data_IF_729479155809
#
_entry.id   IF_729479155809
#
_cell.length_a   1.000
_cell.length_b   1.000
_cell.length_c   1.000
_cell.angle_alpha   90.00
_cell.angle_beta   90.00
_cell.angle_gamma   90.00
#
_symmetry.space_group_name_H-M   'P 1'
#
loop_
_entity.id
_entity.type
_entity.pdbx_description
1 polymer ?
#
# COMPACT_ATOMS: atom_id res chain seq x y z
N UNK A 1 7.62 34.96 3.62
CA UNK A 1 7.09 33.67 4.09
C UNK A 1 5.16 33.73 3.69
N UNK A 2 5.27 32.82 2.90
CA UNK A 2 3.96 32.26 1.50
C UNK A 2 3.15 31.19 2.67
N UNK A 3 3.92 30.39 2.86
CA UNK A 3 2.95 29.68 3.18
C UNK A 3 4.16 28.66 5.24
N UNK A 4 2.60 28.96 6.20
CA UNK A 4 3.47 28.42 7.67
C UNK A 4 3.24 27.10 8.07
N UNK A 5 2.31 26.34 7.34
CA UNK A 5 2.30 24.79 7.37
C UNK A 5 2.05 23.71 5.74
N UNK A 6 2.66 23.04 6.06
CA UNK A 6 2.53 21.80 5.06
C UNK A 6 2.27 20.79 5.24
N UNK A 7 1.07 20.75 5.31
CA UNK A 7 0.05 19.07 5.50
C UNK A 7 0.25 18.00 4.17
N UNK A 8 0.84 16.38 4.87
CA UNK A 8 1.06 16.07 3.22
C UNK A 8 2.60 16.21 2.98
N UNK A 9 3.57 16.75 3.52
CA UNK A 9 5.25 17.04 2.80
C UNK A 9 5.56 15.62 2.09
N UNK A 10 5.42 16.27 1.07
CA UNK A 10 5.74 15.33 0.03
C UNK A 10 7.41 14.75 -0.46
N UNK A 11 8.31 15.40 0.43
CA UNK A 11 9.58 15.10 0.00
C UNK A 11 10.11 14.42 1.61
N UNK A 12 10.42 13.56 1.87
CA UNK A 12 10.71 12.76 3.31
C UNK A 12 11.96 12.90 3.33
N UNK A 13 12.95 12.98 2.48
CA UNK A 13 14.23 13.00 2.62
C UNK A 13 15.00 14.46 3.13
N UNK A 14 13.62 15.78 2.84
CA UNK A 14 14.13 16.86 3.27
C UNK A 14 13.88 17.17 4.76
N UNK A 15 12.62 16.26 5.52
CA UNK A 15 12.36 16.13 7.11
C UNK A 15 13.18 16.56 8.20
N UNK A 16 14.67 15.81 7.89
CA UNK A 16 15.87 16.06 8.93
C UNK A 16 16.65 17.58 8.77
N UNK A 17 16.56 18.14 7.44
CA UNK A 17 16.84 19.20 7.53
C UNK A 17 15.82 20.37 8.50
N UNK A 18 15.01 19.95 8.30
CA UNK A 18 13.38 21.11 9.10
C UNK A 18 13.53 20.84 10.08
N UNK A 19 13.78 19.71 10.33
CA UNK A 19 14.06 19.07 12.05
C UNK A 19 15.18 19.81 12.79
N UNK A 20 15.96 20.36 12.23
CA UNK A 20 17.46 20.45 12.71
C UNK A 20 17.27 22.12 12.62
N UNK A 21 16.18 23.00 12.17
CA UNK A 21 15.69 24.15 12.52
C UNK A 21 14.94 24.74 13.40
N UNK A 22 15.02 25.37 14.08
CA UNK A 22 13.84 25.60 15.56
C UNK A 22 12.80 26.98 15.27
N UNK A 23 13.13 27.04 13.80
CA UNK A 23 12.11 27.85 13.43
C UNK A 23 10.90 26.91 13.03
N UNK A 24 11.19 25.42 12.54
CA UNK A 24 10.35 23.97 12.41
C UNK A 24 9.99 23.80 12.94
N UNK A 25 8.51 22.95 13.22
CA UNK A 25 8.07 21.88 13.50
C UNK A 25 8.01 20.68 12.43
N UNK A 26 8.45 19.59 12.72
CA UNK A 26 8.14 18.29 11.76
C UNK A 26 7.42 17.34 12.75
N UNK A 27 6.43 16.88 11.94
CA UNK A 27 4.87 15.95 12.51
C UNK A 27 5.17 14.22 11.51
N UNK A 28 5.74 13.73 12.32
CA UNK A 28 5.35 12.19 11.96
C UNK A 28 3.90 11.76 12.43
N UNK A 29 3.49 11.19 11.90
CA UNK A 29 2.19 10.09 12.04
C UNK A 29 1.62 9.10 11.15
N UNK A 30 0.48 8.63 10.86
CA UNK A 30 0.13 7.27 10.53
C UNK A 30 -1.31 8.04 9.71
N UNK A 31 -1.12 7.25 8.64
CA UNK A 31 -2.80 7.41 7.58
C UNK A 31 -3.34 6.22 7.94
N UNK A 32 -4.54 6.30 6.93
CA UNK A 32 -5.45 4.82 6.64
C UNK A 32 -4.26 4.53 5.55
N UNK A 33 -3.53 5.45 4.85
CA UNK A 33 -2.89 4.39 3.46
C UNK A 33 -2.34 3.24 3.28
N UNK A 34 -3.29 2.46 2.95
CA UNK A 34 -2.45 1.37 2.83
C UNK A 34 -1.89 1.15 0.77
N UNK A 35 -0.23 0.79 1.07
CA UNK A 35 0.42 0.98 -0.13
C UNK A 35 0.42 -0.88 -0.44
N UNK A 36 -0.07 -1.31 -1.91
CA UNK A 36 -0.24 -2.32 -1.83
C UNK A 36 0.92 -2.17 -3.52
N UNK A 37 1.49 -3.59 -4.32
CA UNK A 37 1.78 -3.89 -5.17
C UNK A 37 0.55 -4.78 -5.54
N UNK A 38 0.08 -3.83 -6.28
CA UNK A 38 -1.27 -4.80 -7.28
C UNK A 38 -1.14 -5.28 -8.42
N UNK A 39 -1.54 -6.71 -8.16
CA UNK A 39 -1.52 -7.70 -9.06
C UNK A 39 -2.84 -7.52 -9.58
N UNK A 40 -2.96 -7.72 -11.14
CA UNK A 40 -4.30 -8.17 -12.08
C UNK A 40 -4.46 -9.83 -12.05
N UNK A 41 -5.57 -9.63 -10.94
CA UNK A 41 -5.97 -11.52 -10.77
C UNK A 41 -6.46 -12.19 -11.72
N UNK A 42 -6.92 -11.68 -12.91
CA UNK A 42 -7.37 -12.22 -14.27
C UNK A 42 -6.34 -12.35 -15.07
N UNK A 43 -5.10 -11.53 -15.31
CA UNK A 43 -4.09 -11.86 -16.24
C UNK A 43 -3.10 -12.77 -16.10
N UNK A 44 -2.79 -13.91 -16.99
CA UNK A 44 -1.65 -14.22 -16.62
C UNK A 44 -0.50 -13.66 -16.56
N UNK A 45 0.26 -13.89 -15.76
CA UNK A 45 0.57 -15.36 -14.89
C UNK A 45 -0.12 -15.08 -13.83
N UNK A 46 -0.47 -13.70 -13.28
CA UNK A 46 -1.35 -13.36 -12.12
C UNK A 46 -2.25 -13.99 -11.71
N UNK A 47 -3.23 -14.72 -12.81
CA UNK A 47 -4.07 -15.44 -12.23
C UNK A 47 -3.86 -16.70 -11.50
N UNK A 48 -2.65 -17.42 -11.81
CA UNK A 48 -1.82 -18.44 -10.76
C UNK A 48 -1.62 -17.68 -9.62
N UNK A 49 -2.42 -18.23 -8.50
CA UNK A 49 -1.98 -18.66 -6.77
C UNK A 49 -0.38 -18.26 -6.60
N UNK A 50 0.49 -19.23 -7.07
CA UNK A 50 1.75 -19.55 -7.13
C UNK A 50 2.38 -18.65 -7.33
N UNK A 51 2.21 -18.32 -8.60
CA UNK A 51 2.81 -16.89 -8.73
C UNK A 51 3.21 -15.64 -8.19
N UNK A 52 1.60 -15.31 -7.61
CA UNK A 52 1.29 -14.25 -6.55
C UNK A 52 2.17 -14.51 -4.88
N UNK A 53 2.04 -15.84 -4.60
CA UNK A 53 2.96 -16.16 -3.44
C UNK A 53 4.36 -16.13 -3.70
N UNK A 54 4.96 -16.24 -4.61
CA UNK A 54 6.29 -16.13 -5.53
C UNK A 54 6.51 -14.26 -5.19
N UNK A 55 5.20 -13.73 -5.97
CA UNK A 55 5.98 -12.60 -5.81
C UNK A 55 5.54 -11.68 -4.38
N UNK A 56 4.80 -12.17 -3.84
CA UNK A 56 4.93 -11.74 -1.77
C UNK A 56 6.16 -11.63 -1.80
N UNK A 57 6.82 -13.37 -1.99
CA UNK A 57 8.20 -13.53 -1.15
C UNK A 57 9.17 -12.80 -1.95
N UNK A 58 9.21 -12.15 -3.16
CA UNK A 58 10.35 -11.54 -3.53
C UNK A 58 10.42 -10.20 -3.09
N UNK A 59 9.53 -10.02 -2.51
CA UNK A 59 9.38 -8.42 -2.17
C UNK A 59 9.70 -8.10 -0.32
N UNK A 60 11.01 -7.63 -0.23
CA UNK A 60 11.63 -6.81 0.81
C UNK A 60 10.75 -5.50 0.96
N UNK A 61 10.09 -5.31 2.16
CA UNK A 61 9.13 -4.13 2.73
C UNK A 61 9.99 -3.16 3.00
N UNK A 62 11.07 -3.91 4.12
CA UNK A 62 11.58 -2.85 4.73
C UNK A 62 12.36 -1.89 3.63
N UNK A 63 13.21 -2.64 2.98
CA UNK A 63 14.40 -1.89 1.98
C UNK A 63 13.66 -1.38 1.29
N UNK A 64 12.18 -1.13 0.65
CA UNK A 64 11.37 -0.01 -0.10
C UNK A 64 11.14 0.95 1.02
N UNK A 65 10.60 0.83 2.14
CA UNK A 65 10.38 1.91 3.11
C UNK A 65 11.79 2.53 3.45
N UNK A 66 12.96 2.11 3.44
CA UNK A 66 14.09 2.62 3.64
C UNK A 66 14.25 3.49 2.42
N UNK A 67 14.41 3.02 1.08
CA UNK A 67 14.86 3.65 -0.13
C UNK A 67 13.77 4.52 -0.60
N UNK A 68 12.64 4.11 -0.56
CA UNK A 68 11.94 5.27 -1.51
C UNK A 68 11.16 6.27 -0.23
N UNK A 69 10.90 6.12 0.95
CA UNK A 69 10.17 6.51 1.79
C UNK A 69 11.12 7.07 2.85
N UNK A 70 12.12 7.08 2.90
CA UNK A 70 13.79 7.03 4.06
C UNK A 70 13.31 6.77 5.33
N UNK A 71 12.84 5.81 5.48
CA UNK A 71 12.32 5.04 6.79
C UNK A 71 10.80 5.34 7.30
N UNK A 72 10.02 6.46 6.62
CA UNK A 72 8.73 6.82 7.17
C UNK A 72 7.83 5.66 6.56
N UNK A 73 7.33 5.12 7.17
CA UNK A 73 6.29 4.12 6.71
C UNK A 73 6.16 2.51 7.93
N UNK A 74 4.93 2.04 7.77
CA UNK A 74 5.24 0.75 8.95
C UNK A 74 4.89 -0.45 7.96
N UNK A 75 5.34 -1.44 7.84
CA UNK A 75 5.51 -3.10 6.65
C UNK A 75 3.89 -3.13 7.50
N UNK A 76 3.23 -3.37 6.60
CA UNK A 76 1.59 -4.11 6.55
C UNK A 76 2.01 -5.53 6.08
N UNK A 77 1.08 -6.47 6.31
CA UNK A 77 0.76 -7.89 5.56
C UNK A 77 -0.78 -8.09 5.13
N UNK A 78 -1.47 -7.10 5.15
CA UNK A 78 -3.10 -7.05 4.89
C UNK A 78 -3.45 -5.97 4.83
N UNK A 79 -4.86 -5.29 3.74
CA UNK A 79 -5.04 -4.19 3.43
C UNK A 79 -5.63 -3.54 4.83
N UNK A 80 -5.20 -3.75 5.71
CA UNK A 80 -5.61 -2.60 7.36
C UNK A 80 -4.20 -2.07 7.65
N UNK A 81 -4.74 -0.85 8.35
CA UNK A 81 -3.09 0.16 8.92
C UNK A 81 -3.67 -0.75 10.39
N UNK A 82 -2.14 -0.40 10.67
CA UNK A 82 -1.79 -1.29 11.66
C UNK A 82 -2.59 -0.30 13.57
N UNK A 83 -2.94 0.70 13.02
CA UNK A 83 -3.49 1.75 14.12
C UNK A 83 -4.89 1.52 14.15
N UNK A 84 -5.78 0.42 13.31
CA UNK A 84 -6.75 0.10 13.46
C UNK A 84 -7.33 -0.68 14.51
N UNK A 85 -8.20 -1.12 15.13
CA UNK A 85 -8.57 -2.01 16.05
C UNK A 85 -8.62 -3.42 15.69
N UNK A 86 -9.22 -3.77 14.40
CA UNK A 86 -9.28 -5.12 13.48
C UNK A 86 -8.43 -5.62 13.13
N UNK A 87 -6.96 -4.38 12.97
CA UNK A 87 -5.69 -5.09 12.31
C UNK A 87 -5.26 -6.83 12.93
N UNK A 88 -4.92 -6.92 11.77
CA UNK A 88 -4.05 -8.76 12.30
C UNK A 88 -2.63 -8.30 11.68
N UNK A 89 -1.82 -9.13 11.91
CA UNK A 89 -0.13 -8.51 11.28
C UNK A 89 -0.15 -9.99 10.95
N UNK A 90 -0.19 -9.83 9.19
CA UNK A 90 -0.19 -11.27 8.56
C UNK A 90 1.63 -11.06 7.87
N UNK A 91 2.22 -9.87 8.27
CA UNK A 91 3.86 -9.60 8.09
C UNK A 91 4.48 -11.17 7.23
N UNK A 92 4.33 -11.37 8.89
CA UNK A 92 5.48 -12.79 8.31
C UNK A 92 4.90 -13.71 7.51
N UNK A 93 3.49 -13.84 6.97
CA UNK A 93 3.36 -14.84 6.14
C UNK A 93 3.69 -14.95 4.72
N UNK A 94 4.28 -13.75 4.53
CA UNK A 94 4.77 -13.22 3.42
C UNK A 94 6.13 -12.58 3.06
N UNK A 95 7.05 -13.13 4.51
CA UNK A 95 8.25 -12.41 4.80
C UNK A 95 8.97 -12.72 3.70
N UNK A 96 10.28 -11.48 3.52
CA UNK A 96 11.30 -11.61 2.19
C UNK A 96 11.89 -13.14 1.87
N UNK A 97 11.66 -13.95 0.85
CA UNK A 97 12.73 -14.92 0.89
C UNK A 97 13.19 -15.16 -0.60
N UNK A 98 14.07 -14.68 -1.03
CA UNK A 98 14.17 -14.57 -2.58
C UNK A 98 14.14 -16.36 -3.03
N UNK A 99 14.77 -17.26 -2.42
CA UNK A 99 14.80 -18.45 -2.89
C UNK A 99 13.82 -19.15 -2.65
N UNK A 100 13.11 -19.02 -1.99
CA UNK A 100 11.40 -19.48 -1.86
C UNK A 100 10.73 -18.79 -3.46
N UNK A 101 10.96 -17.61 -3.57
CA UNK A 101 10.00 -17.12 -4.59
C UNK A 101 10.58 -17.88 -5.94
N UNK A 102 12.26 -17.89 -6.14
CA UNK A 102 12.26 -18.29 -7.50
C UNK A 102 11.82 -19.93 -7.09
N UNK A 103 11.71 -20.90 -6.41
CA UNK A 103 11.74 -22.37 -5.99
C UNK A 103 10.17 -22.07 -6.70
N UNK A 104 8.98 -21.44 -5.90
CA UNK A 104 7.73 -21.19 -6.21
C UNK A 104 7.67 -20.92 -7.42
N UNK A 105 7.73 -19.43 -8.29
CA UNK A 105 8.20 -19.46 -9.71
C UNK A 105 8.44 -20.90 -10.53
N UNK A 106 9.38 -21.82 -10.45
CA UNK A 106 9.72 -22.64 -11.00
C UNK A 106 8.71 -24.22 -10.78
N UNK A 107 7.95 -24.04 -9.69
CA UNK A 107 6.49 -25.06 -9.30
C UNK A 107 5.24 -24.41 -9.93
N UNK A 108 5.12 -23.24 -10.29
CA UNK A 108 4.23 -22.47 -11.13
C UNK A 108 5.00 -22.73 -12.74
N UNK A 109 5.92 -23.41 -13.20
CA UNK A 109 5.74 -23.43 -14.76
C UNK A 109 7.08 -21.70 -15.01
N UNK A 110 7.31 -21.47 -14.06
CA UNK A 110 8.18 -20.60 -15.18
C UNK A 110 9.96 -20.20 -13.82
N UNK A 111 10.65 -21.57 -14.44
CA UNK A 111 11.50 -21.80 -13.70
C UNK A 111 12.93 -20.66 -14.55
N UNK A 112 12.26 -19.87 -15.58
CA UNK A 112 13.56 -18.80 -15.92
C UNK A 112 13.33 -16.81 -15.90
N UNK A 113 11.68 -17.51 -14.88
CA UNK A 113 10.70 -16.17 -14.78
C UNK A 113 10.01 -15.61 -15.77
N UNK A 114 9.81 -15.01 -15.99
CA UNK A 114 9.00 -14.02 -17.17
C UNK A 114 8.70 -12.38 -17.10
N UNK A 115 8.42 -12.11 -18.40
CA UNK A 115 7.94 -10.67 -18.42
C UNK A 115 6.54 -9.89 -18.01
N UNK A 116 6.81 -8.60 -16.98
CA UNK A 116 5.41 -7.95 -16.90
C UNK A 116 5.50 -6.38 -17.59
N UNK A 117 4.32 -5.86 -16.81
CA UNK A 117 4.41 -4.09 -16.84
C UNK A 117 4.09 -4.41 -15.28
N UNK A 118 5.03 -3.02 -15.09
CA UNK A 118 5.10 -2.17 -13.77
C UNK A 118 4.33 -1.02 -13.96
N UNK A 119 2.80 -0.15 -13.92
CA UNK A 119 2.27 0.95 -14.32
C UNK A 119 2.21 1.58 -12.88
N UNK A 120 2.97 2.85 -12.57
CA UNK A 120 3.46 3.74 -11.92
C UNK A 120 2.14 5.10 -11.94
N UNK A 121 1.79 5.49 -10.93
CA UNK A 121 1.23 6.83 -10.69
C UNK A 121 2.37 7.44 -10.26
N UNK A 122 2.22 8.88 -10.10
CA UNK A 122 3.12 9.96 -9.96
C UNK A 122 3.75 10.05 -8.88
N UNK A 123 2.85 9.28 -7.65
CA UNK A 123 3.53 9.81 -6.15
C UNK A 123 5.00 9.04 -5.98
N UNK A 124 5.71 9.74 -5.18
CA UNK A 124 7.16 8.79 -4.95
C UNK A 124 7.04 7.66 -3.90
N UNK A 125 6.37 7.66 -3.41
CA UNK A 125 5.78 6.20 -3.19
C UNK A 125 5.97 4.96 -4.30
N UNK A 126 5.95 5.54 -5.42
CA UNK A 126 5.37 4.54 -6.66
C UNK A 126 6.60 4.43 -7.34
N UNK A 127 6.79 6.12 -7.80
CA UNK A 127 7.79 5.70 -8.66
C UNK A 127 9.06 4.96 -8.12
N UNK A 128 9.31 5.97 -7.28
CA UNK A 128 10.79 5.45 -6.09
C UNK A 128 10.61 4.03 -5.74
N UNK A 129 9.62 3.60 -5.25
CA UNK A 129 9.28 2.12 -4.74
C UNK A 129 9.59 0.92 -6.09
N UNK A 130 8.74 1.76 -7.19
CA UNK A 130 8.69 1.14 -7.83
C UNK A 130 9.86 0.57 -8.52
N UNK A 131 11.07 1.53 -8.69
CA UNK A 131 12.50 1.00 -9.18
C UNK A 131 13.06 -0.11 -8.15
N UNK A 132 12.64 0.26 -6.69
CA UNK A 132 13.29 -1.26 -6.06
C UNK A 132 12.75 -2.10 -6.08
N UNK A 133 11.01 -2.50 -6.53
CA UNK A 133 10.43 -3.31 -6.22
C UNK A 133 11.08 -4.11 -8.17
N UNK A 134 11.42 -3.56 -9.05
CA UNK A 134 11.73 -4.33 -10.09
C UNK A 134 12.97 -4.45 -10.07
N UNK A 135 13.65 -3.91 -9.19
CA UNK A 135 15.58 -4.66 -9.01
C UNK A 135 15.15 -5.79 -8.07
N UNK A 136 14.26 -6.01 -7.51
CA UNK A 136 13.68 -7.15 -6.60
C UNK A 136 13.32 -8.18 -7.35
N UNK A 137 12.33 -7.76 -8.10
CA UNK A 137 11.57 -8.90 -9.28
C UNK A 137 12.74 -9.42 -9.83
N UNK A 138 13.52 -8.47 -10.40
CA UNK A 138 14.57 -9.25 -11.59
C UNK A 138 15.30 -10.38 -11.15
N UNK A 139 15.64 -10.28 -9.27
CA UNK A 139 16.66 -10.81 -8.67
C UNK A 139 16.06 -12.07 -8.91
N UNK A 140 14.75 -12.45 -9.21
CA UNK A 140 13.91 -13.77 -9.17
C UNK A 140 13.29 -14.17 -10.36
N UNK A 141 14.11 -13.22 -11.58
CA UNK A 141 13.58 -13.52 -12.92
C UNK A 141 12.31 -13.34 -13.14
N UNK A 142 11.92 -12.00 -12.60
CA UNK A 142 10.57 -11.20 -12.92
C UNK A 142 11.08 -10.02 -14.01
N UNK A 143 11.19 -10.15 -15.20
CA UNK A 143 11.45 -8.36 -15.78
C UNK A 143 10.29 -7.77 -15.69
N UNK A 144 9.89 -6.75 -14.79
CA UNK A 144 8.83 -5.80 -14.74
C UNK A 144 9.20 -4.40 -15.72
N UNK A 145 8.68 -4.18 -16.66
CA UNK A 145 8.79 -2.95 -17.28
C UNK A 145 7.75 -1.91 -17.19
N UNK A 146 8.95 -0.87 -16.56
CA UNK A 146 8.52 0.45 -15.92
C UNK A 146 7.61 1.15 -16.43
N UNK A 147 6.52 1.69 -16.25
CA UNK A 147 5.64 2.75 -16.93
C UNK A 147 5.42 3.54 -16.36
N UNK A 148 5.92 4.70 -16.18
CA UNK A 148 5.61 5.94 -15.97
C UNK A 148 4.16 6.51 -16.70
N UNK A 149 3.39 6.45 -15.22
CA UNK A 149 2.11 7.23 -15.76
C UNK A 149 1.09 8.55 -14.64
N UNK A 150 0.59 9.56 -15.76
CA UNK A 150 0.09 10.49 -15.39
C UNK A 150 -1.40 10.17 -14.39
N UNK A 151 -1.99 10.31 -13.67
CA UNK A 151 -3.34 10.38 -12.99
C UNK A 151 -4.43 10.08 -13.92
N UNK A 152 -4.42 10.81 -15.22
CA UNK A 152 -5.80 10.40 -15.81
C UNK A 152 -5.22 9.32 -16.46
N UNK A 153 -4.12 8.65 -16.78
CA UNK A 153 -3.66 7.97 -18.05
C UNK A 153 -4.02 6.35 -16.94
N UNK A 154 -3.02 6.41 -15.63
CA UNK A 154 -3.62 5.47 -14.78
C UNK A 154 -4.98 5.08 -14.35
N UNK A 155 -5.65 6.04 -14.20
CA UNK A 155 -7.27 5.55 -14.21
C UNK A 155 -7.85 4.97 -15.36
N UNK A 156 -7.33 5.68 -16.99
CA UNK A 156 -8.16 5.27 -18.17
C UNK A 156 -7.73 3.72 -18.08
N UNK A 157 -6.20 3.84 -18.15
CA UNK A 157 -5.33 2.37 -18.29
C UNK A 157 -5.95 0.96 -17.11
N UNK A 158 -5.06 1.19 -15.90
CA UNK A 158 -4.88 0.38 -14.86
C UNK A 158 -6.65 0.62 -14.43
N UNK A 159 -6.98 1.34 -13.66
CA UNK A 159 -8.26 1.43 -13.13
C UNK A 159 -9.25 0.87 -13.78
N UNK A 160 -9.88 2.07 -14.97
CA UNK A 160 -11.09 1.30 -15.67
C UNK A 160 -10.56 -0.21 -16.90
N UNK A 161 -9.65 0.33 -17.55
CA UNK A 161 -8.84 -0.44 -18.45
C UNK A 161 -8.97 -2.11 -18.01
N UNK A 162 -8.34 -1.66 -16.89
CA UNK A 162 -7.41 -2.93 -15.90
C UNK A 162 -5.97 -3.81 -16.99
N UNK A 163 -5.82 -2.83 -17.92
CA UNK A 163 -4.63 -2.72 -19.10
C UNK A 163 -2.99 -3.00 -18.00
N UNK A 164 -2.84 -4.11 -17.00
CA UNK A 164 -1.58 -4.06 -16.43
C UNK A 164 -1.46 -5.21 -16.09
N UNK A 165 -0.48 -5.78 -15.78
CA UNK A 165 0.40 -6.40 -14.84
C UNK A 165 0.63 -6.01 -12.98
N UNK A 166 1.61 -5.26 -13.10
CA UNK A 166 1.48 -4.96 -11.71
C UNK A 166 1.72 -3.25 -11.48
N UNK A 167 0.78 -3.23 -10.52
CA UNK A 167 0.87 -1.43 -10.32
C UNK A 167 1.27 -0.92 -8.57
N UNK A 168 1.48 0.01 -8.24
CA UNK A 168 1.70 0.47 -7.22
C UNK A 168 0.90 1.52 -6.67
N UNK A 169 -0.22 1.88 -5.70
CA UNK A 169 -0.93 2.99 -5.40
C UNK A 169 -1.28 2.36 -3.98
N UNK A 170 -1.30 3.80 -2.83
CA UNK A 170 -1.83 4.02 -1.43
C UNK A 170 -3.63 4.16 -1.43
N UNK A 171 -4.61 3.11 -1.07
CA UNK A 171 -5.28 2.87 -0.43
C UNK A 171 -5.63 4.15 0.55
N UNK A 172 -6.59 5.07 0.90
CA UNK A 172 -6.47 6.07 1.89
C UNK A 172 -7.88 6.05 2.35
N UNK A 173 -8.61 5.30 1.96
CA UNK A 173 -10.15 5.33 2.67
C UNK A 173 -10.44 4.61 3.47
N UNK A 174 -10.80 5.21 4.88
CA UNK A 174 -10.66 3.89 5.94
C UNK A 174 -11.82 2.82 5.96
N UNK A 175 -11.08 1.58 6.52
CA UNK A 175 -12.11 0.53 6.18
C UNK A 175 -12.05 -0.21 5.02
N UNK A 176 -11.48 0.42 3.86
CA UNK A 176 -12.11 0.03 2.29
C UNK A 176 -12.09 -1.15 1.69
N UNK A 177 -11.75 -2.33 2.30
CA UNK A 177 -11.52 -3.94 2.49
C UNK A 177 -12.92 -4.89 1.71
N UNK A 178 -13.66 -3.44 1.48
CA UNK A 178 -15.04 -4.18 0.88
C UNK A 178 -14.70 -4.33 -0.80
N UNK A 179 -13.98 -2.98 -1.17
CA UNK A 179 -13.25 -3.39 -2.65
C UNK A 179 -12.88 -5.32 -3.28
N UNK A 180 -12.14 -5.91 -2.23
CA UNK A 180 -12.03 -7.21 -2.54
C UNK A 180 -13.55 -7.83 -2.82
N UNK A 181 -14.47 -7.19 -2.33
CA UNK A 181 -15.62 -7.97 -2.69
C UNK A 181 -16.44 -7.88 -4.11
N UNK A 182 -15.38 -6.97 -5.02
CA UNK A 182 -15.94 -6.39 -6.03
C UNK A 182 -14.88 -7.29 -7.23
N UNK A 183 -15.47 -8.12 -8.24
CA UNK A 183 -14.63 -8.94 -9.00
C UNK A 183 -14.52 -8.31 -10.16
N UNK A 184 -15.03 -6.92 -10.30
CA UNK A 184 -14.78 -5.75 -11.40
C UNK A 184 -13.84 -4.81 -11.26
N UNK A 185 -13.41 -4.71 -9.80
CA UNK A 185 -12.02 -3.99 -9.45
C UNK A 185 -11.22 -4.06 -9.86
N UNK A 186 -10.36 -2.74 -9.90
CA UNK A 186 -9.25 -2.77 -11.26
C UNK A 186 -7.96 -3.92 -11.06
N UNK A 187 -7.87 -4.44 -9.68
CA UNK A 187 -7.28 -6.09 -9.37
C UNK A 187 -8.23 -7.40 -9.52
N UNK A 188 -9.26 -7.28 -10.10
CA UNK A 188 -10.59 -8.23 -10.89
C UNK A 188 -10.33 -9.44 -10.06
N UNK A 189 -10.18 -9.58 -8.58
CA UNK A 189 -10.42 -10.60 -7.73
C UNK A 189 -11.28 -10.97 -7.28
N UNK A 190 -11.93 -12.32 -7.69
CA UNK A 190 -13.13 -13.27 -7.87
C UNK A 190 -13.22 -14.45 -6.66
N UNK A 191 -13.65 -13.58 -5.33
CA UNK A 191 -14.18 -14.96 -4.36
C UNK A 191 -15.03 -14.73 -3.67
N UNK A 192 -15.99 -15.98 -4.29
CA UNK A 192 -17.99 -16.27 -4.20
C UNK A 192 -17.65 -15.97 -2.25
N UNK A 193 -16.78 -16.40 -1.66
CA UNK A 193 -17.12 -16.81 -0.22
C UNK A 193 -16.46 -15.42 0.54
N UNK A 194 -15.41 -14.85 0.19
CA UNK A 194 -15.51 -13.33 0.70
C UNK A 194 -16.48 -12.48 0.21
N UNK A 195 -17.27 -12.47 -0.99
CA UNK A 195 -18.06 -11.95 -1.19
C UNK A 195 -19.16 -12.07 0.10
N UNK A 196 -19.65 -13.16 0.09
CA UNK A 196 -20.83 -13.79 1.12
C UNK A 196 -20.50 -13.05 2.34
N UNK A 197 -18.95 -12.80 2.68
CA UNK A 197 -18.46 -12.40 4.71
C UNK A 197 -18.67 -11.33 4.33
N UNK A 198 -18.43 -10.70 3.23
CA UNK A 198 -18.41 -8.75 3.24
C UNK A 198 -20.40 -8.18 3.15
N UNK A 199 -21.25 -9.36 2.63
CA UNK A 199 -22.66 -9.37 3.30
C UNK A 199 -23.10 -9.80 4.31
N UNK A 200 -22.57 -10.78 5.06
CA UNK A 200 -23.23 -11.48 6.17
C UNK A 200 -22.23 -9.87 7.02
N UNK A 201 -21.10 -9.05 6.96
CA UNK A 201 -20.67 -7.86 8.00
C UNK A 201 -21.57 -6.88 7.55
N UNK A 202 -22.08 -6.88 6.48
CA UNK A 202 -22.76 -5.59 6.14
C UNK A 202 -24.22 -5.56 6.98
N UNK A 203 -25.18 -7.03 7.43
CA UNK A 203 -26.18 -7.26 7.68
C UNK A 203 -26.07 -7.71 9.20
N UNK A 204 -24.37 -7.53 9.99
CA UNK A 204 -24.00 -7.74 11.40
C UNK A 204 -24.37 -6.52 11.96
N UNK A 205 -24.87 -6.12 13.16
CA UNK A 205 -24.54 -5.05 14.11
C UNK A 205 -24.22 -5.27 15.33
N UNK A 206 -23.68 -6.65 16.32
CA UNK A 206 -23.06 -6.93 16.74
C UNK A 206 -21.57 -6.59 16.64
N UNK A 207 -20.95 -5.76 17.71
CA UNK A 207 -19.30 -5.12 17.46
C UNK A 207 -18.75 -6.05 17.55
N UNK A 208 -18.45 -7.48 18.28
CA UNK A 208 -17.60 -8.23 18.59
C UNK A 208 -17.69 -9.35 17.32
N UNK A 209 -19.15 -9.85 16.88
CA UNK A 209 -18.97 -10.67 15.79
C UNK A 209 -18.45 -10.05 13.76
N UNK A 210 -18.49 -8.40 13.74
CA UNK A 210 -18.01 -7.76 13.45
C UNK A 210 -16.53 -7.62 13.37
N UNK A 211 -15.97 -7.70 14.22
CA UNK A 211 -14.66 -7.76 14.40
C UNK A 211 -14.12 -9.05 14.13
N UNK A 212 -14.25 -9.97 14.82
CA UNK A 212 -14.29 -11.41 13.59
C UNK A 212 -14.39 -11.18 12.64
N UNK A 213 -15.05 -11.21 11.58
CA UNK A 213 -15.56 -10.97 10.34
C UNK A 213 -14.42 -9.94 9.77
N UNK A 214 -14.48 -8.89 10.45
CA UNK A 214 -13.24 -8.27 9.69
C UNK A 214 -11.65 -8.84 9.56
N UNK A 215 -11.51 -9.30 10.64
CA UNK A 215 -9.81 -10.54 10.65
C UNK A 215 -10.23 -11.61 10.20
N UNK A 216 -10.96 -12.25 9.64
CA UNK A 216 -11.57 -12.99 8.86
C UNK A 216 -11.14 -12.46 7.32
N UNK A 217 -11.51 -11.94 6.75
CA UNK A 217 -11.63 -10.71 5.85
C UNK A 217 -10.25 -10.65 5.48
N UNK A 218 -9.33 -10.12 6.25
CA UNK A 218 -7.69 -10.29 6.40
C UNK A 218 -6.94 -11.13 5.94
N UNK A 219 -7.34 -12.07 6.81
CA UNK A 219 -6.77 -13.50 6.31
C UNK A 219 -6.73 -14.20 5.01
N UNK A 220 -8.38 -14.13 4.86
CA UNK A 220 -8.81 -14.97 3.17
C UNK A 220 -7.96 -14.32 2.06
N UNK A 221 -7.55 -12.29 2.12
CA UNK A 221 -6.77 -11.73 1.11
C UNK A 221 -5.93 -11.79 1.23
N UNK A 222 -5.06 -12.22 2.60
CA UNK A 222 -3.57 -12.60 2.41
C UNK A 222 -3.12 -13.65 2.25
N UNK A 223 -3.87 -15.05 2.44
CA UNK A 223 -3.87 -16.16 1.90
C UNK A 223 -4.20 -16.67 0.66
N UNK A 224 -4.81 -15.56 -0.09
CA UNK A 224 -4.98 -15.38 -1.44
C UNK A 224 -3.62 -14.79 -2.48
N UNK A 225 -3.10 -14.02 -1.54
CA UNK A 225 -2.04 -13.24 -1.98
C UNK A 225 -2.71 -12.29 -3.18
N UNK A 226 -3.79 -11.69 -3.02
CA UNK A 226 -4.64 -11.11 -3.82
C UNK A 226 -4.00 -9.57 -4.62
N UNK A 227 -3.04 -9.15 -3.57
CA UNK A 227 -2.04 -8.14 -3.79
C UNK A 227 -0.78 -8.22 -3.12
N UNK A 228 0.62 -7.73 -3.39
CA UNK A 228 1.78 -7.56 -2.32
C UNK A 228 1.09 -6.38 -1.34
N UNK A 229 1.03 -6.72 -0.31
CA UNK A 229 0.99 -5.64 1.05
C UNK A 229 2.20 -5.13 1.13
N UNK A 230 2.72 -3.57 1.42
CA UNK A 230 3.92 -2.87 1.24
C UNK A 230 3.56 -2.42 2.97
N UNK A 231 3.12 -1.36 2.84
CA UNK A 231 3.32 -0.31 3.97
C UNK A 231 2.21 0.54 4.36
N UNK A 232 1.74 0.94 5.31
CA UNK A 232 1.53 1.62 5.54
C UNK A 232 2.09 3.48 5.58
N UNK A 233 1.25 3.85 4.84
CA UNK A 233 1.97 5.39 4.81
C UNK A 233 2.08 6.41 5.92
N UNK A 234 3.12 7.02 6.11
CA UNK A 234 3.52 7.98 6.96
C UNK A 234 2.82 9.02 6.73
N UNK A 235 2.01 9.54 7.93
CA UNK A 235 1.47 11.57 7.75
C UNK A 235 2.90 11.70 7.84
N UNK A 236 3.21 12.62 6.95
CA UNK A 236 4.45 13.75 6.95
C UNK A 236 4.29 15.22 6.79
N UNK A 237 4.50 16.22 7.57
CA UNK A 237 3.76 16.95 7.70
C UNK A 237 4.73 18.59 8.45
N UNK A 238 5.36 19.71 7.79
CA UNK A 238 6.54 20.34 8.13
C UNK A 238 5.43 21.90 8.43
N UNK A 239 6.01 22.54 9.38
CA UNK A 239 4.88 23.70 9.67
C UNK A 239 6.09 24.77 10.71
N UNK A 240 5.60 25.90 10.81
CA UNK A 240 6.18 27.26 11.74
C UNK A 240 5.97 26.38 13.41
N UNK A 241 7.25 26.66 13.98
CA UNK A 241 7.19 26.61 15.17
C UNK A 241 6.32 26.69 16.36
N UNK A 242 5.79 27.56 15.70
CA UNK A 242 4.75 28.86 16.53
C UNK A 242 3.48 28.31 15.95
N UNK A 243 2.81 27.30 15.34
CA UNK A 243 1.90 26.88 15.05
C UNK A 243 1.65 25.61 16.14
N UNK A 244 0.49 25.68 16.44
CA UNK A 244 -0.33 24.44 17.63
C UNK A 244 -1.62 24.04 16.94
N UNK A 245 -2.06 23.11 17.66
CA UNK A 245 -3.47 22.09 17.35
C UNK A 245 -3.08 21.87 15.77
N UNK A 246 -1.87 21.14 15.08
CA UNK A 246 -1.80 20.28 13.68
C UNK A 246 -2.01 19.31 14.22
N UNK A 247 -2.28 18.49 12.99
CA UNK A 247 -2.91 16.90 13.41
C UNK A 247 -1.54 16.07 13.18
N UNK A 248 -1.32 15.16 13.81
CA UNK A 248 0.15 14.32 13.29
C UNK A 248 -0.58 13.15 12.52
N UNK A 249 -1.59 12.45 12.74
CA UNK A 249 -1.99 12.03 12.31
C UNK A 249 -3.52 12.07 11.39
N UNK A 250 -3.49 11.49 10.06
CA UNK A 250 -4.17 11.82 9.36
C UNK A 250 -5.25 10.64 8.88
N UNK A 251 -6.12 10.35 9.55
CA UNK A 251 -7.61 9.56 9.24
C UNK A 251 -8.14 9.88 8.40
N UNK A 252 -8.00 10.54 7.77
CA UNK A 252 -8.79 11.01 6.75
C UNK A 252 -7.85 11.58 5.39
N UNK A 253 -8.43 12.03 4.43
CA UNK A 253 -7.81 12.81 3.42
C UNK A 253 -8.03 14.80 3.50
N UNK A 254 -8.92 14.36 4.32
CA UNK A 254 -9.28 16.16 5.09
C UNK A 254 -8.37 16.56 6.37
N UNK A 255 -7.74 17.85 6.00
CA UNK A 255 -7.04 18.89 7.50
C UNK A 255 -8.58 19.14 8.25
N UNK A 256 -8.18 18.68 9.51
CA UNK A 256 -9.24 19.57 10.39
C UNK A 256 -8.15 20.97 10.91
N UNK A 257 -9.10 22.40 10.77
CA UNK A 257 -8.18 23.42 11.23
C UNK A 257 -8.65 24.03 12.31
N UNK A 258 -9.82 23.32 12.74
CA UNK A 258 -10.92 24.18 13.79
C UNK A 258 -9.75 24.14 15.10
N UNK A 259 -8.92 23.32 15.26
CA UNK A 259 -8.02 24.02 16.64
C UNK A 259 -6.56 24.69 16.44
N UNK A 260 -6.06 24.73 14.81
CA UNK A 260 -4.89 25.31 14.56
C UNK A 260 -4.61 26.52 15.33
N UNK A 261 -4.15 27.45 15.81
CA UNK A 261 -3.60 29.01 16.13
C UNK A 261 -2.39 28.99 16.31
N UNK A 262 -1.94 30.51 16.53
CA UNK A 262 -0.46 30.89 16.56
C UNK A 262 -0.23 30.53 17.92
N UNK A 263 1.02 30.17 18.65
CA UNK A 263 1.67 30.50 20.13
C UNK A 263 1.76 31.78 20.61
N UNK A 264 1.40 32.62 21.61
CA UNK A 264 1.92 33.73 21.98
C UNK A 264 3.20 34.31 21.96
#
# INVERSE_FOLDING_TARGET
>A
EDVHAFAGFPAPENLPQFAADPRFQVLVGSTEGETILSTNNKMPPFDNLTVRKALAHAIDRQAIIDGAMFGYGTPIGTHFAPHNPDYVDLTAQSAYDSELAKKLLAEAGFPEGFKTTLKLPPPSYARRGGEIIAAQLRAVGIEAEISNLEWPQWLEQVFRGKDYGLTIVSHTEPADINIYARPEYYFQYDNPAFQKLMTDLTNTTDPAARSAMLKTAQTIIADDYVNGYLFQLAALSVANAKIEGLWANAPTQAADLTAVSWKD
#
